data_IF_262040643830
#
_entry.id   IF_262040643830
#
_cell.length_a   1.000
_cell.length_b   1.000
_cell.length_c   1.000
_cell.angle_alpha   90.00
_cell.angle_beta   90.00
_cell.angle_gamma   90.00
#
_symmetry.space_group_name_H-M   'P 1'
#
loop_
_entity.id
_entity.type
_entity.pdbx_description
1 polymer ?
#
# COMPACT_ATOMS: atom_id res chain seq x y z
N UNK A 1 -11.22 19.70 45.31
CA UNK A 1 -10.56 18.06 44.73
C UNK A 1 -11.09 18.25 43.33
N UNK A 2 -9.94 18.02 42.87
CA UNK A 2 -9.93 17.55 41.00
C UNK A 2 -10.20 16.18 40.93
N UNK A 3 -10.77 16.16 39.38
CA UNK A 3 -10.31 15.71 38.24
C UNK A 3 -11.38 15.40 37.04
N UNK A 4 -10.95 15.73 35.86
CA UNK A 4 -11.62 15.77 34.96
C UNK A 4 -11.31 14.29 33.82
N UNK A 5 -11.74 14.25 33.04
CA UNK A 5 -12.28 13.02 32.57
C UNK A 5 -11.60 11.96 31.69
N UNK A 6 -12.15 11.06 31.99
CA UNK A 6 -12.15 9.80 31.38
C UNK A 6 -12.21 9.39 29.96
N UNK A 7 -11.38 10.84 28.93
CA UNK A 7 -11.30 10.56 27.76
C UNK A 7 -9.95 9.48 27.09
N UNK A 8 -10.21 8.59 27.52
CA UNK A 8 -9.08 7.45 27.65
C UNK A 8 -9.87 6.03 26.66
N UNK A 9 -10.04 6.26 25.54
CA UNK A 9 -11.11 5.11 24.82
C UNK A 9 -10.27 5.23 23.06
N UNK A 10 -8.98 5.52 23.11
CA UNK A 10 -8.18 5.22 21.70
C UNK A 10 -7.14 5.32 21.88
N UNK A 11 -5.90 4.93 22.47
CA UNK A 11 -4.66 4.53 22.81
C UNK A 11 -4.38 2.62 22.97
N UNK A 12 -4.69 2.18 22.21
CA UNK A 12 -4.27 0.87 21.48
C UNK A 12 -3.57 0.97 20.47
N UNK A 13 -1.88 1.54 20.70
CA UNK A 13 -0.94 1.44 20.39
C UNK A 13 -1.48 -0.04 19.45
N UNK A 14 -1.53 0.09 17.88
CA UNK A 14 -2.08 -1.20 17.38
C UNK A 14 -0.77 -1.35 16.80
N UNK A 15 -0.15 -2.63 17.66
CA UNK A 15 0.94 -3.01 16.80
C UNK A 15 0.74 -3.84 15.69
N UNK A 16 0.80 -2.66 14.25
CA UNK A 16 0.65 -3.50 13.30
C UNK A 16 2.18 -4.61 12.83
N UNK A 17 1.74 -6.02 13.16
CA UNK A 17 3.00 -6.91 12.96
C UNK A 17 2.75 -8.05 12.26
N UNK A 18 1.59 -8.44 11.81
CA UNK A 18 0.99 -9.61 10.63
C UNK A 18 0.36 -8.50 9.19
N UNK A 19 0.00 -9.80 8.47
CA UNK A 19 -0.96 -9.10 7.71
C UNK A 19 -2.70 -9.72 8.32
N UNK A 20 -2.89 -9.98 9.11
CA UNK A 20 -3.44 -10.69 10.06
C UNK A 20 -4.32 -9.43 10.78
N UNK A 21 -3.29 -8.79 11.10
CA UNK A 21 -3.35 -7.32 11.76
C UNK A 21 -4.27 -6.09 11.15
N UNK A 22 -3.53 -6.13 9.83
CA UNK A 22 -3.69 -5.54 8.53
C UNK A 22 -5.20 -5.79 8.27
N UNK A 23 -5.66 -7.04 8.20
CA UNK A 23 -7.30 -7.64 7.54
C UNK A 23 -7.90 -6.84 8.80
N UNK A 24 -7.90 -6.96 10.29
CA UNK A 24 -8.50 -6.77 11.07
C UNK A 24 -8.78 -5.37 11.17
N UNK A 25 -8.06 -4.65 10.93
CA UNK A 25 -7.63 -2.89 10.22
C UNK A 25 -8.68 -2.59 9.53
N UNK A 26 -8.82 -3.42 8.14
CA UNK A 26 -9.56 -2.97 7.41
C UNK A 26 -10.90 -2.91 7.70
N UNK A 27 -10.82 -4.05 8.68
CA UNK A 27 -12.11 -4.65 8.73
C UNK A 27 -12.80 -3.82 9.99
N UNK A 28 -12.21 -3.13 11.04
CA UNK A 28 -12.66 -2.42 11.91
C UNK A 28 -13.00 -1.14 11.62
N UNK A 29 -12.15 -0.56 10.78
CA UNK A 29 -12.14 1.35 10.09
C UNK A 29 -13.10 0.88 8.82
N UNK A 30 -13.77 -0.37 8.05
CA UNK A 30 -14.45 -0.01 7.06
C UNK A 30 -13.71 0.21 6.08
N UNK A 31 -12.29 0.04 5.80
CA UNK A 31 -11.13 0.81 5.16
C UNK A 31 -10.60 -0.42 4.05
N UNK A 32 -9.47 -0.16 2.73
CA UNK A 32 -9.39 -1.31 2.32
C UNK A 32 -7.77 -0.02 2.16
N UNK A 33 -6.29 -0.79 2.38
CA UNK A 33 -5.36 -0.44 2.13
C UNK A 33 -4.81 -0.63 0.37
N UNK A 34 -4.39 0.59 -0.11
CA UNK A 34 -4.55 0.41 -1.90
C UNK A 34 -2.85 1.22 -1.48
N UNK A 35 -1.75 0.06 -2.88
CA UNK A 35 -0.36 0.10 -2.95
C UNK A 35 -0.45 0.32 -4.08
N UNK A 36 -0.07 1.60 -4.60
CA UNK A 36 0.30 2.40 -6.03
C UNK A 36 1.73 2.13 -6.38
N UNK A 37 2.71 1.77 -6.99
CA UNK A 37 3.49 1.36 -7.30
C UNK A 37 4.23 2.95 -7.90
N UNK A 38 5.36 2.84 -7.52
CA UNK A 38 6.54 3.90 -8.39
C UNK A 38 6.94 3.33 -9.51
N UNK A 39 6.62 4.02 -10.48
CA UNK A 39 7.14 3.78 -12.40
C UNK A 39 7.80 4.79 -12.38
N UNK A 40 9.24 4.90 -12.81
CA UNK A 40 9.54 6.15 -13.52
C UNK A 40 11.28 5.82 -14.30
N UNK A 41 11.36 7.08 -15.00
CA UNK A 41 12.01 6.89 -15.79
C UNK A 41 13.89 7.26 -15.29
N UNK A 42 14.58 6.07 -16.06
CA UNK A 42 15.83 6.37 -15.70
C UNK A 42 17.20 7.34 -16.83
N UNK A 43 18.58 7.59 -16.11
CA UNK A 43 18.94 8.78 -17.36
C UNK A 43 19.32 8.02 -18.46
N UNK A 44 19.41 7.01 -18.53
CA UNK A 44 19.75 5.50 -19.66
C UNK A 44 18.50 5.45 -20.41
N UNK A 45 17.46 5.65 -20.11
CA UNK A 45 16.02 5.45 -20.86
C UNK A 45 15.58 4.38 -20.61
N UNK A 46 15.99 3.36 -19.66
CA UNK A 46 15.43 2.46 -18.85
C UNK A 46 14.04 2.38 -17.39
N UNK A 47 13.31 2.11 -17.67
CA UNK A 47 12.44 2.00 -16.59
C UNK A 47 12.61 1.46 -15.39
N UNK A 48 12.05 2.03 -14.42
CA UNK A 48 12.52 1.05 -12.46
C UNK A 48 10.94 1.20 -12.10
N UNK A 49 10.59 0.27 -11.61
CA UNK A 49 9.12 -0.44 -11.01
C UNK A 49 9.54 -0.63 -9.44
N UNK A 50 8.84 -0.44 -8.54
CA UNK A 50 8.74 -0.75 -7.19
C UNK A 50 7.91 -0.57 -6.49
N UNK A 51 7.28 -1.15 -5.24
CA UNK A 51 6.37 -1.34 -4.77
C UNK A 51 6.62 -0.26 -3.42
N UNK A 52 5.88 0.55 -2.37
CA UNK A 52 6.23 1.48 -1.40
C UNK A 52 7.56 1.34 -0.49
N UNK A 53 7.51 -0.19 0.28
CA UNK A 53 8.12 -0.59 0.85
C UNK A 53 9.03 -1.95 0.62
N UNK A 54 8.51 -2.31 -0.42
CA UNK A 54 9.84 -3.23 -1.36
C UNK A 54 11.03 -2.97 -0.91
N UNK A 55 11.81 -3.73 -0.50
CA UNK A 55 13.24 -3.93 -0.99
C UNK A 55 14.02 -4.68 -2.15
N UNK A 56 12.83 -4.56 -3.32
CA UNK A 56 13.48 -5.09 -4.57
C UNK A 56 12.76 -4.16 -5.33
N UNK A 57 13.25 -4.00 -6.49
CA UNK A 57 12.91 -3.27 -8.30
C UNK A 57 12.89 -4.17 -9.02
N UNK A 58 12.33 -3.78 -10.02
CA UNK A 58 12.67 -4.51 -11.58
C UNK A 58 12.61 -3.53 -12.50
N UNK A 59 13.36 -3.53 -13.52
CA UNK A 59 13.61 -2.55 -14.68
C UNK A 59 13.21 -3.65 -15.94
N UNK A 60 12.41 -2.41 -16.49
CA UNK A 60 11.66 -2.88 -17.87
C UNK A 60 12.72 -1.67 -19.49
N UNK A 61 12.12 -1.59 -20.16
CA UNK A 61 12.65 -0.93 -21.57
C UNK A 61 11.38 0.50 -21.70
N UNK A 62 10.51 0.29 -21.35
CA UNK A 62 9.26 0.94 -21.37
C UNK A 62 8.64 0.92 -19.56
N UNK A 63 7.87 1.83 -19.60
CA UNK A 63 7.01 2.20 -17.99
C UNK A 63 5.74 0.86 -18.40
N UNK A 64 5.68 0.32 -19.30
CA UNK A 64 4.26 -0.64 -19.20
C UNK A 64 5.03 -2.36 -18.90
N UNK A 65 6.72 -2.15 -19.61
CA UNK A 65 6.99 -3.58 -19.37
C UNK A 65 7.45 -3.51 -17.84
N UNK A 66 7.69 -2.41 -17.28
CA UNK A 66 8.13 -2.24 -15.96
C UNK A 66 6.92 -2.32 -15.04
N UNK A 67 6.11 -2.18 -14.98
CA UNK A 67 4.31 -2.67 -14.73
C UNK A 67 4.52 -4.10 -14.47
N UNK A 68 4.18 -4.47 -15.97
CA UNK A 68 4.10 -5.97 -16.37
C UNK A 68 5.71 -6.71 -15.40
N UNK A 69 6.78 -6.58 -15.48
CA UNK A 69 6.92 -7.61 -14.73
C UNK A 69 7.45 -6.90 -12.76
N UNK A 70 6.63 -6.17 -12.62
CA UNK A 70 6.53 -5.96 -11.11
C UNK A 70 5.72 -6.59 -10.51
N UNK A 71 4.79 -6.60 -11.59
CA UNK A 71 3.11 -7.57 -11.27
C UNK A 71 3.63 -8.97 -11.21
N UNK A 72 4.18 -9.50 -12.39
CA UNK A 72 5.08 -10.84 -12.24
C UNK A 72 5.66 -11.48 -11.10
N UNK A 73 7.27 -10.20 -10.55
CA UNK A 73 8.12 -10.42 -9.73
C UNK A 73 6.88 -10.75 -8.05
N UNK A 74 5.93 -10.10 -8.00
CA UNK A 74 5.15 -10.09 -6.70
C UNK A 74 4.34 -11.37 -6.43
N UNK A 75 3.77 -12.10 -8.20
CA UNK A 75 3.65 -13.22 -8.17
C UNK A 75 4.07 -14.21 -7.96
N UNK A 76 5.55 -14.21 -8.40
CA UNK A 76 6.42 -14.95 -8.24
C UNK A 76 7.05 -15.01 -6.50
N UNK A 77 7.09 -13.98 -5.72
CA UNK A 77 7.29 -13.68 -4.44
C UNK A 77 5.78 -14.27 -3.63
N UNK A 78 5.03 -14.41 -3.96
CA UNK A 78 3.62 -14.75 -2.99
C UNK A 78 3.53 -16.57 -3.40
N UNK A 79 4.26 -17.28 -3.90
CA UNK A 79 4.27 -19.03 -4.11
C UNK A 79 5.73 -18.97 -3.73
N UNK A 80 6.42 -17.98 -2.97
CA UNK A 80 8.03 -18.75 -2.67
C UNK A 80 7.37 -18.65 -0.74
N UNK A 81 8.51 -19.25 -0.27
CA UNK A 81 8.21 -19.77 1.31
C UNK A 81 9.02 -18.10 2.26
N UNK A 82 9.27 -17.39 1.56
CA UNK A 82 10.00 -16.31 2.32
C UNK A 82 8.99 -15.23 1.38
N UNK A 83 7.58 -15.13 2.06
CA UNK A 83 6.45 -13.88 1.28
C UNK A 83 6.79 -12.69 2.04
N UNK A 84 7.54 -11.57 1.95
CA UNK A 84 8.31 -10.84 2.43
C UNK A 84 7.23 -9.58 2.30
N UNK A 85 6.56 -9.50 3.55
CA UNK A 85 5.49 -8.70 3.89
C UNK A 85 5.81 -7.17 3.38
N UNK A 86 6.20 -7.00 2.36
CA UNK A 86 6.10 -5.23 2.03
C UNK A 86 4.85 -4.20 2.15
N UNK A 87 3.40 -5.57 2.06
CA UNK A 87 2.48 -4.43 2.88
C UNK A 87 2.16 -4.43 4.08
N UNK A 88 2.95 -5.16 5.00
CA UNK A 88 2.76 -5.25 6.31
C UNK A 88 3.55 -3.65 6.98
N UNK A 89 4.83 -3.58 5.99
CA UNK A 89 6.37 -2.37 6.19
C UNK A 89 5.56 -1.43 5.73
N UNK A 90 4.75 -1.60 4.57
CA UNK A 90 4.25 -0.41 3.71
C UNK A 90 3.09 0.42 5.02
N UNK A 91 2.25 -0.09 5.50
CA UNK A 91 1.33 0.09 6.58
C UNK A 91 2.03 0.32 7.98
N UNK A 92 3.08 -0.35 8.52
CA UNK A 92 3.98 0.29 9.90
C UNK A 92 4.42 1.78 9.24
N UNK A 93 4.97 1.67 8.30
CA UNK A 93 5.34 3.05 8.12
C UNK A 93 4.68 3.88 7.89
N UNK A 94 3.26 3.86 6.91
CA UNK A 94 2.05 4.97 6.70
C UNK A 94 1.34 4.83 8.57
N UNK A 95 1.47 4.42 9.01
CA UNK A 95 1.05 4.75 10.68
C UNK A 95 2.10 5.01 11.87
N UNK A 96 3.72 5.28 11.12
CA UNK A 96 4.85 5.59 12.75
C UNK A 96 5.10 6.70 11.71
N UNK A 97 5.32 6.95 10.43
CA UNK A 97 5.87 8.17 10.07
C UNK A 97 4.89 8.93 9.22
N UNK A 98 3.65 8.66 9.17
CA UNK A 98 2.49 9.52 8.10
C UNK A 98 2.43 8.92 6.77
N UNK A 99 1.66 9.74 5.94
CA UNK A 99 1.56 9.22 5.00
C UNK A 99 2.50 8.90 4.03
N UNK A 100 2.88 8.00 3.60
CA UNK A 100 4.13 7.11 2.80
C UNK A 100 3.41 7.24 1.65
N UNK A 101 3.99 7.89 0.14
CA UNK A 101 3.64 8.00 -1.16
C UNK A 101 3.65 6.43 -1.80
N UNK A 102 2.68 6.19 -2.30
CA UNK A 102 2.07 5.21 -2.72
C UNK A 102 0.96 4.13 -1.64
N UNK A 103 0.96 4.58 -0.79
CA UNK A 103 0.05 3.78 0.45
C UNK A 103 -1.55 4.29 0.89
N UNK A 104 -2.27 3.79 0.33
CA UNK A 104 -3.58 5.08 0.74
C UNK A 104 -4.84 4.06 1.39
N UNK A 105 -5.32 4.56 2.18
CA UNK A 105 -6.40 4.18 3.20
C UNK A 105 -7.71 4.53 2.30
N UNK A 106 -8.22 3.99 2.00
CA UNK A 106 -9.59 4.34 1.12
C UNK A 106 -10.73 3.71 1.69
N UNK A 107 -12.46 4.08 1.85
CA UNK A 107 -13.01 3.26 2.27
C UNK A 107 -13.31 2.25 1.05
N UNK A 108 -14.09 1.07 1.98
CA UNK A 108 -14.04 -0.12 1.17
C UNK A 108 -14.61 0.29 -0.13
N UNK A 109 -16.15 1.00 0.37
CA UNK A 109 -16.67 1.05 -1.26
C UNK A 109 -15.94 1.85 -2.32
N UNK A 110 -15.32 2.50 -2.39
CA UNK A 110 -14.36 3.36 -3.43
C UNK A 110 -13.60 2.47 -3.50
N UNK A 111 -12.70 1.58 -2.73
CA UNK A 111 -11.73 0.21 -3.05
C UNK A 111 -12.30 -0.81 -4.12
N UNK A 112 -13.55 -0.73 -3.61
CA UNK A 112 -14.50 -2.07 -4.45
C UNK A 112 -14.58 -1.57 -5.84
N UNK A 113 -14.90 -0.34 -6.33
CA UNK A 113 -15.12 0.94 -7.01
C UNK A 113 -14.11 0.68 -7.52
N UNK A 114 -12.56 0.32 -7.50
CA UNK A 114 -11.81 0.84 -8.34
C UNK A 114 -10.93 -0.47 -8.14
N UNK A 115 -11.17 -1.34 -7.84
CA UNK A 115 -10.87 -2.88 -8.23
C UNK A 115 -12.04 -3.53 -9.20
N UNK A 116 -13.15 -3.02 -9.40
CA UNK A 116 -14.56 -2.91 -10.44
C UNK A 116 -13.83 -2.24 -11.47
N UNK A 117 -13.61 -1.10 -11.36
CA UNK A 117 -12.80 -0.60 -12.61
C UNK A 117 -11.29 -1.35 -13.18
N UNK A 118 -10.63 -1.73 -12.42
CA UNK A 118 -9.37 -1.90 -12.54
C UNK A 118 -8.12 -1.04 -13.44
N UNK A 119 -8.76 0.30 -13.52
CA UNK A 119 -7.52 0.94 -14.48
C UNK A 119 -6.75 1.96 -13.59
N UNK A 120 -5.95 2.36 -13.79
CA UNK A 120 -5.01 3.42 -13.20
C UNK A 120 -5.41 4.58 -12.69
N UNK A 121 -6.81 5.25 -13.87
CA UNK A 121 -7.48 6.18 -14.03
C UNK A 121 -8.02 6.04 -12.70
N UNK A 122 -8.94 5.28 -12.66
CA UNK A 122 -10.04 4.97 -11.25
C UNK A 122 -9.04 4.64 -9.95
N UNK A 123 -8.15 4.68 -9.61
CA UNK A 123 -6.61 4.45 -8.43
C UNK A 123 -6.40 5.99 -8.17
N UNK A 124 -6.12 6.27 -9.38
CA UNK A 124 -5.87 7.69 -9.26
C UNK A 124 -7.16 8.84 -9.03
N UNK A 125 -8.05 8.89 -9.82
CA UNK A 125 -9.42 9.68 -9.46
C UNK A 125 -9.62 9.56 -7.54
N UNK A 126 -9.49 8.01 -7.18
CA UNK A 126 -9.64 8.14 -6.03
C UNK A 126 -8.88 8.65 -4.80
N UNK A 127 -8.09 8.31 -5.14
CA UNK A 127 -6.38 8.76 -4.33
C UNK A 127 -6.13 10.26 -4.68
N UNK A 128 -7.18 11.23 -5.48
CA UNK A 128 -6.88 12.44 -5.54
C UNK A 128 -5.51 12.92 -6.16
N UNK A 129 -4.85 12.45 -7.04
CA UNK A 129 -4.03 12.15 -8.05
C UNK A 129 -4.08 12.78 -9.61
N UNK A 130 -3.71 13.77 -9.95
CA UNK A 130 -3.79 13.78 -11.35
C UNK A 130 -3.69 13.08 -12.46
#
# INVERSE_FOLDING_TARGET
MALLPLEQGWCVAMQIQSQADIERLMIERNVSFVFRPSVAELPDGTWVARYPAADWSVMGCCSEEARQRLHAEQLSRMRGANHSDWKVEAVVRHFAEGPVTGVYELDNAVADSVIEAGTQEALDAAVGLP
#
